data_IF_539843221209
#
_entry.id   IF_539843221209
#
_cell.length_a   1.000
_cell.length_b   1.000
_cell.length_c   1.000
_cell.angle_alpha   90.00
_cell.angle_beta   90.00
_cell.angle_gamma   90.00
#
_symmetry.space_group_name_H-M   'P 1'
#
loop_
_entity.id
_entity.type
_entity.pdbx_description
1 polymer ?
#
# COMPACT_ATOMS: atom_id res chain seq x y z
N UNK A 1 -22.54 -31.89 57.97
CA UNK A 1 -22.72 -31.91 56.75
C UNK A 1 -22.48 -30.53 55.90
N UNK A 2 -21.67 -30.52 54.91
CA UNK A 2 -21.59 -29.60 54.08
C UNK A 2 -21.53 -28.33 54.44
N UNK A 3 -19.69 -27.80 54.49
CA UNK A 3 -19.48 -26.46 53.89
C UNK A 3 -19.74 -26.18 52.71
N UNK A 4 -20.15 -25.36 52.49
CA UNK A 4 -20.79 -24.55 50.36
C UNK A 4 -19.63 -23.86 50.52
N UNK A 5 -18.21 -24.88 49.94
CA UNK A 5 -17.37 -24.62 49.12
C UNK A 5 -17.52 -23.44 48.16
N UNK A 6 -16.65 -22.53 48.93
CA UNK A 6 -16.86 -21.02 48.03
C UNK A 6 -15.64 -21.25 47.27
N UNK A 7 -15.95 -22.06 45.74
CA UNK A 7 -14.88 -21.76 45.28
C UNK A 7 -14.69 -20.12 44.72
N UNK A 8 -13.58 -19.91 45.36
CA UNK A 8 -12.55 -18.48 44.33
C UNK A 8 -12.15 -19.22 43.19
N UNK A 9 -12.63 -18.85 42.19
CA UNK A 9 -11.93 -18.72 40.96
C UNK A 9 -11.27 -17.64 40.58
N UNK A 10 -9.82 -17.85 40.84
CA UNK A 10 -8.51 -17.30 40.52
C UNK A 10 -8.24 -17.32 39.26
N UNK A 11 -8.86 -16.26 39.00
CA UNK A 11 -8.70 -16.01 37.17
C UNK A 11 -7.18 -16.02 36.78
N UNK A 12 -6.64 -17.05 36.53
CA UNK A 12 -5.10 -16.95 35.93
C UNK A 12 -5.34 -17.81 34.37
N UNK A 13 -5.62 -16.58 33.46
CA UNK A 13 -6.48 -17.05 32.40
C UNK A 13 -6.55 -15.93 31.05
N UNK A 14 -5.57 -14.86 30.71
CA UNK A 14 -5.86 -14.25 29.78
C UNK A 14 -5.02 -14.79 28.81
N UNK A 15 -5.36 -15.92 27.71
CA UNK A 15 -4.49 -16.66 26.91
C UNK A 15 -5.17 -16.16 25.67
N UNK A 16 -5.47 -15.07 25.81
CA UNK A 16 -5.95 -14.69 24.55
C UNK A 16 -6.35 -13.34 24.99
N UNK A 17 -6.62 -12.43 23.85
CA UNK A 17 -7.04 -11.29 23.33
C UNK A 17 -8.44 -11.40 22.52
N UNK A 18 -9.23 -10.15 22.81
CA UNK A 18 -10.64 -10.36 22.06
C UNK A 18 -11.25 -9.32 22.15
N UNK A 19 -11.24 -8.60 20.74
CA UNK A 19 -12.10 -7.36 20.18
C UNK A 19 -13.05 -7.33 19.45
N UNK A 20 -14.45 -6.67 19.70
CA UNK A 20 -15.37 -6.81 18.72
C UNK A 20 -15.08 -5.34 18.14
N UNK A 21 -15.65 -5.50 16.55
CA UNK A 21 -15.40 -4.25 15.99
C UNK A 21 -16.51 -4.29 14.89
N UNK A 22 -17.50 -3.24 14.87
CA UNK A 22 -18.37 -2.71 13.57
C UNK A 22 -17.59 -1.97 12.71
N UNK A 23 -17.68 -2.26 11.22
CA UNK A 23 -17.22 -1.40 10.63
C UNK A 23 -18.68 -1.56 9.25
N UNK A 24 -18.83 -0.54 8.74
CA UNK A 24 -19.62 -0.67 7.37
C UNK A 24 -20.92 -1.07 8.13
N UNK A 25 -21.55 -1.22 9.40
CA UNK A 25 -22.60 -1.82 9.61
C UNK A 25 -22.49 -3.27 10.15
N UNK A 26 -21.25 -3.99 9.99
CA UNK A 26 -21.07 -5.46 9.67
C UNK A 26 -19.90 -5.92 11.09
N UNK A 27 -20.54 -6.67 11.57
CA UNK A 27 -19.55 -6.89 13.04
C UNK A 27 -18.82 -8.05 12.87
N UNK A 28 -17.59 -7.40 13.07
CA UNK A 28 -16.30 -8.47 13.46
C UNK A 28 -15.76 -8.97 14.46
N UNK A 29 -15.50 -9.91 15.29
CA UNK A 29 -14.43 -10.05 16.19
C UNK A 29 -13.13 -10.52 16.06
N UNK A 30 -11.82 -9.80 16.63
CA UNK A 30 -10.64 -10.30 16.19
C UNK A 30 -10.11 -10.80 17.82
N UNK A 31 -9.51 -12.19 17.12
CA UNK A 31 -9.11 -13.06 18.51
C UNK A 31 -7.92 -13.43 18.81
N UNK A 32 -6.41 -13.16 19.50
CA UNK A 32 -5.26 -13.34 19.37
C UNK A 32 -4.96 -14.35 20.56
N UNK A 33 -5.24 -15.53 19.82
CA UNK A 33 -4.67 -16.75 20.87
C UNK A 33 -3.01 -16.50 20.94
N UNK A 34 -2.07 -17.00 22.06
CA UNK A 34 -0.90 -17.02 22.37
C UNK A 34 -0.36 -18.22 23.45
N UNK A 35 0.59 -18.38 22.78
CA UNK A 35 1.52 -19.25 23.59
C UNK A 35 2.95 -18.89 23.96
N UNK A 36 3.09 -18.35 25.46
CA UNK A 36 4.36 -18.16 25.92
C UNK A 36 5.19 -18.89 26.14
N UNK A 37 5.06 -20.00 26.24
CA UNK A 37 6.28 -20.90 25.81
C UNK A 37 6.51 -21.20 24.60
N UNK A 38 8.13 -21.68 24.36
CA UNK A 38 8.37 -22.10 23.33
C UNK A 38 7.65 -23.33 22.75
N UNK A 39 7.59 -23.22 21.27
CA UNK A 39 7.68 -22.24 20.26
C UNK A 39 6.95 -21.03 20.52
N UNK A 40 7.29 -19.83 20.64
CA UNK A 40 6.10 -18.74 21.17
C UNK A 40 5.76 -18.04 20.07
N UNK A 41 4.28 -18.31 19.59
CA UNK A 41 3.51 -18.16 18.65
C UNK A 41 2.02 -17.45 19.13
N UNK A 42 1.39 -16.48 18.78
CA UNK A 42 0.58 -15.66 18.81
C UNK A 42 -0.04 -16.01 17.21
N UNK A 43 -1.40 -16.22 17.35
CA UNK A 43 -2.43 -16.44 16.45
C UNK A 43 -3.41 -15.33 16.41
N UNK A 44 -3.68 -14.69 15.46
CA UNK A 44 -5.06 -13.53 15.39
C UNK A 44 -5.54 -13.89 14.43
N UNK A 45 -6.91 -14.19 15.17
CA UNK A 45 -7.94 -14.96 13.53
C UNK A 45 -8.84 -14.19 13.85
N UNK A 46 -9.73 -13.38 12.69
CA UNK A 46 -10.80 -12.49 12.34
C UNK A 46 -11.98 -12.96 12.21
N UNK A 47 -12.82 -13.23 12.56
CA UNK A 47 -14.18 -13.71 12.67
C UNK A 47 -15.07 -12.74 11.79
N UNK A 48 -16.11 -13.09 11.09
CA UNK A 48 -16.91 -12.26 9.99
C UNK A 48 -18.14 -13.48 9.88
N UNK A 49 -19.59 -13.01 10.81
CA UNK A 49 -20.82 -13.96 10.49
C UNK A 49 -20.15 -15.22 11.26
N UNK A 50 -19.60 -15.25 12.05
CA UNK A 50 -19.15 -16.28 12.79
C UNK A 50 -18.35 -17.25 11.89
N UNK A 51 -17.77 -16.83 11.11
CA UNK A 51 -16.71 -17.75 10.35
C UNK A 51 -15.33 -17.19 10.19
N UNK A 52 -14.26 -17.72 10.52
CA UNK A 52 -12.91 -17.35 10.37
C UNK A 52 -12.53 -17.05 8.87
N UNK A 53 -12.33 -15.21 8.86
CA UNK A 53 -12.46 -14.80 7.35
C UNK A 53 -10.98 -14.64 7.25
N UNK A 54 -9.93 -14.94 8.00
CA UNK A 54 -8.79 -15.01 8.03
C UNK A 54 -7.91 -14.95 9.35
N UNK A 55 -6.64 -15.68 9.59
CA UNK A 55 -5.91 -16.21 10.30
C UNK A 55 -4.26 -16.00 9.94
N UNK A 56 -3.55 -14.58 11.28
CA UNK A 56 -2.07 -14.36 10.72
C UNK A 56 -1.79 -14.71 11.77
N UNK A 57 -0.62 -15.44 11.61
CA UNK A 57 0.73 -16.22 12.83
C UNK A 57 1.98 -14.95 13.07
N UNK A 58 1.82 -15.21 14.15
CA UNK A 58 3.03 -14.13 14.40
C UNK A 58 3.95 -14.91 15.03
N UNK A 59 5.17 -15.33 15.02
CA UNK A 59 6.55 -15.82 15.84
C UNK A 59 7.03 -14.54 16.59
N UNK A 60 7.10 -15.22 18.02
CA UNK A 60 7.36 -14.04 18.94
C UNK A 60 8.83 -14.76 19.50
N UNK A 61 9.70 -13.70 19.79
CA UNK A 61 11.54 -14.36 20.00
C UNK A 61 11.66 -14.04 21.20
N UNK A 62 10.55 -12.99 21.81
CA UNK A 62 10.81 -11.91 23.46
C UNK A 62 9.84 -13.36 24.23
N UNK A 63 10.24 -12.67 25.78
CA UNK A 63 9.86 -13.15 26.70
C UNK A 63 9.77 -12.22 27.57
N UNK A 64 8.45 -13.22 28.97
CA UNK A 64 8.07 -11.51 29.68
C UNK A 64 7.31 -10.45 29.69
N UNK A 65 7.45 -9.69 30.54
CA UNK A 65 6.66 -9.00 30.28
C UNK A 65 6.29 -8.19 28.39
N UNK A 66 7.90 -7.87 27.94
CA UNK A 66 7.85 -7.94 26.73
C UNK A 66 7.04 -8.10 25.44
N UNK A 67 7.19 -9.87 25.33
CA UNK A 67 5.84 -11.01 25.06
C UNK A 67 4.68 -10.50 24.91
N UNK A 68 4.31 -9.91 26.22
CA UNK A 68 2.59 -9.58 26.13
C UNK A 68 2.59 -8.24 25.66
N UNK A 69 3.51 -7.11 25.74
CA UNK A 69 3.55 -6.05 25.22
C UNK A 69 3.01 -6.06 23.76
N UNK A 70 4.02 -7.02 23.21
CA UNK A 70 3.86 -6.79 21.45
C UNK A 70 2.92 -7.85 21.24
N UNK A 71 2.26 -8.56 21.76
CA UNK A 71 0.80 -9.35 21.86
C UNK A 71 -0.21 -8.24 21.69
N UNK A 72 -0.17 -7.65 23.05
CA UNK A 72 -1.08 -6.33 22.61
C UNK A 72 -0.85 -5.05 22.01
N UNK A 73 0.48 -5.46 21.05
CA UNK A 73 0.84 -4.38 19.80
C UNK A 73 0.29 -5.04 18.60
N UNK A 74 0.21 -6.50 18.36
CA UNK A 74 -0.15 -7.32 16.99
C UNK A 74 -1.55 -7.39 17.27
N UNK A 75 -2.54 -7.48 18.36
CA UNK A 75 -3.86 -7.43 18.57
C UNK A 75 -4.38 -5.83 18.02
N UNK A 76 -3.77 -4.96 18.29
CA UNK A 76 -3.91 -3.54 18.51
C UNK A 76 -4.27 -3.25 17.16
N UNK A 77 -3.15 -3.52 16.05
CA UNK A 77 -2.81 -3.33 14.75
C UNK A 77 -3.85 -4.54 14.14
N UNK A 78 -4.35 -5.44 13.61
CA UNK A 78 -4.87 -6.06 13.21
C UNK A 78 -6.36 -5.48 13.58
N UNK A 79 -7.04 -4.79 14.65
CA UNK A 79 -8.02 -4.22 14.85
C UNK A 79 -8.06 -2.83 14.51
N UNK A 80 -6.75 -2.38 14.71
CA UNK A 80 -6.92 -0.67 13.70
C UNK A 80 -6.88 -0.77 11.92
N UNK A 81 -6.51 -2.02 11.71
CA UNK A 81 -6.69 -2.57 9.90
C UNK A 81 -7.90 -2.70 9.85
N UNK A 82 -8.80 -3.61 10.81
CA UNK A 82 -10.52 -3.82 10.59
C UNK A 82 -11.48 -2.48 10.08
N UNK A 83 -10.83 -1.65 11.63
CA UNK A 83 -11.52 0.12 11.41
C UNK A 83 -11.20 0.55 10.23
N UNK A 84 -9.87 0.42 9.76
CA UNK A 84 -9.64 1.41 8.51
C UNK A 84 -9.91 0.58 7.16
N UNK A 85 -10.73 -0.66 7.24
CA UNK A 85 -11.09 -1.19 6.19
C UNK A 85 -9.99 -2.20 5.18
N UNK A 86 -8.89 -1.97 6.10
CA UNK A 86 -8.05 -2.78 5.04
C UNK A 86 -7.86 -4.12 4.86
N UNK A 87 -8.69 -5.01 5.88
CA UNK A 87 -8.69 -6.73 5.50
C UNK A 87 -9.48 -6.69 4.65
N UNK A 88 -10.77 -6.60 4.49
CA UNK A 88 -11.94 -6.90 3.65
C UNK A 88 -11.08 -6.46 2.09
N UNK A 89 -10.60 -7.62 1.56
CA UNK A 89 -10.50 -8.60 0.13
C UNK A 89 -10.00 -7.70 -0.61
N UNK A 90 -9.28 -6.33 -0.11
CA UNK A 90 -9.26 -5.04 -1.17
C UNK A 90 -8.27 -5.69 -2.19
N UNK A 91 -8.88 -5.97 -3.59
CA UNK A 91 -8.17 -5.86 -4.68
C UNK A 91 -7.21 -5.70 -4.34
N UNK A 92 -5.88 -6.04 -5.45
CA UNK A 92 -4.52 -5.00 -5.50
C UNK A 92 -4.77 -3.36 -5.97
N UNK A 93 -5.94 -3.52 -6.69
CA UNK A 93 -6.27 -2.25 -7.61
C UNK A 93 -6.62 -1.30 -6.41
N UNK A 94 -7.58 -1.62 -5.48
CA UNK A 94 -8.30 -1.12 -4.54
C UNK A 94 -7.38 -0.20 -3.81
N UNK A 95 -6.43 -0.89 -3.14
CA UNK A 95 -5.22 -0.85 -2.26
C UNK A 95 -4.51 0.41 -2.57
N UNK A 96 -4.42 0.34 -3.97
CA UNK A 96 -3.62 0.59 -4.57
C UNK A 96 -4.10 2.74 -4.94
N UNK A 97 -5.36 2.44 -5.45
CA UNK A 97 -6.46 3.54 -5.56
C UNK A 97 -6.33 3.91 -4.00
N UNK A 98 -6.39 3.40 -2.85
CA UNK A 98 -6.47 4.23 -1.41
C UNK A 98 -5.08 4.86 -1.26
N UNK A 99 -4.20 4.06 -1.99
CA UNK A 99 -2.59 4.65 -1.43
C UNK A 99 -2.19 6.01 -2.39
N UNK A 100 -3.22 5.93 -3.29
CA UNK A 100 -2.84 6.93 -4.49
C UNK A 100 -3.53 8.37 -3.76
N UNK A 101 -4.64 8.04 -3.04
CA UNK A 101 -5.54 9.17 -2.66
C UNK A 101 -4.96 9.46 -1.66
N UNK A 102 -4.23 8.62 -0.78
CA UNK A 102 -3.94 9.51 0.55
C UNK A 102 -2.60 9.90 0.39
N UNK A 103 -1.79 9.65 -0.47
CA UNK A 103 -0.46 10.41 -1.28
C UNK A 103 -0.93 11.74 -2.10
N UNK A 104 -1.91 12.05 -2.78
CA UNK A 104 -2.45 13.04 -3.20
C UNK A 104 -3.31 14.39 -2.37
N UNK A 105 -3.47 13.82 -0.65
CA UNK A 105 -3.91 14.42 0.40
C UNK A 105 -2.79 14.86 1.07
N UNK A 106 -1.62 14.65 0.83
CA UNK A 106 -0.01 14.70 1.39
C UNK A 106 -0.21 13.91 2.68
N UNK A 107 -1.09 12.60 2.95
CA UNK A 107 -1.18 11.94 4.04
C UNK A 107 -0.25 10.77 3.93
N UNK A 108 1.34 10.92 3.73
CA UNK A 108 1.83 9.93 3.65
C UNK A 108 2.48 8.91 4.48
N UNK A 109 2.09 9.28 6.33
CA UNK A 109 2.42 8.48 7.14
C UNK A 109 1.41 7.47 7.30
N UNK A 110 0.22 8.06 6.53
CA UNK A 110 -0.60 6.80 6.50
C UNK A 110 -0.79 6.18 5.21
N UNK A 111 -0.50 6.43 4.38
CA UNK A 111 -0.13 5.44 3.27
C UNK A 111 0.90 4.62 2.87
N UNK A 112 2.41 4.86 4.01
CA UNK A 112 2.92 4.56 4.20
C UNK A 112 2.60 3.05 4.84
N UNK A 113 1.84 3.27 5.66
CA UNK A 113 1.14 2.66 7.42
C UNK A 113 0.09 1.68 6.31
N UNK A 114 -0.20 1.97 5.76
CA UNK A 114 -1.23 1.32 3.96
C UNK A 114 -0.11 0.13 3.45
N UNK A 115 0.70 0.55 3.08
CA UNK A 115 1.55 -0.24 2.00
C UNK A 115 2.58 -1.49 3.03
N UNK A 116 2.60 -1.06 3.79
CA UNK A 116 3.25 -1.82 4.96
C UNK A 116 2.63 -2.93 5.29
N UNK A 117 1.04 -2.58 5.84
CA UNK A 117 0.15 -3.47 5.94
C UNK A 117 0.06 -4.43 4.86
N UNK A 118 -0.33 -3.71 3.67
CA UNK A 118 -0.25 -4.87 2.28
C UNK A 118 0.82 -5.33 1.99
N UNK A 119 1.96 -4.99 2.45
CA UNK A 119 2.98 -6.16 2.07
C UNK A 119 3.32 -7.28 2.50
N UNK A 120 2.93 -7.07 4.00
CA UNK A 120 2.71 -7.85 4.55
C UNK A 120 1.57 -9.49 4.94
N UNK A 121 0.70 -8.77 3.81
CA UNK A 121 -0.22 -10.07 3.17
C UNK A 121 0.01 -10.51 1.65
N UNK A 122 1.20 -9.33 0.85
CA UNK A 122 1.33 -9.52 -0.42
C UNK A 122 3.14 -9.08 -0.64
N UNK A 123 3.92 -10.29 -0.23
CA UNK A 123 5.01 -9.50 -0.02
C UNK A 123 5.99 -9.42 -1.49
N UNK A 124 5.46 -10.12 -2.64
CA UNK A 124 6.21 -9.94 -3.85
C UNK A 124 5.32 -9.14 -4.37
N UNK A 125 4.04 -8.20 -4.07
CA UNK A 125 3.47 -7.64 -4.68
C UNK A 125 4.36 -6.78 -5.45
N UNK A 126 4.57 -6.39 -6.79
CA UNK A 126 6.10 -5.44 -7.52
C UNK A 126 5.34 -4.19 -7.53
N UNK A 127 3.98 -3.54 -7.24
CA UNK A 127 3.64 -2.27 -7.08
C UNK A 127 3.66 -1.92 -6.06
N UNK A 128 3.33 -2.56 -5.42
CA UNK A 128 2.94 -2.29 -3.53
C UNK A 128 4.42 -1.88 -3.23
N UNK A 129 5.84 -2.61 -3.82
CA UNK A 129 6.95 -2.67 -2.82
C UNK A 129 7.13 -1.18 -3.77
N UNK A 130 7.28 -1.01 -4.71
CA UNK A 130 7.54 0.32 -5.67
C UNK A 130 6.92 1.49 -4.45
N UNK A 131 5.05 1.95 -4.22
CA UNK A 131 4.94 2.83 -3.18
C UNK A 131 5.60 2.46 -2.32
N UNK A 132 5.92 1.40 -1.43
CA UNK A 132 7.33 1.61 0.21
C UNK A 132 8.20 2.26 -0.86
N UNK A 133 8.81 2.17 -1.60
CA UNK A 133 10.23 2.51 -2.22
C UNK A 133 10.02 4.26 -1.80
N UNK A 134 8.91 4.25 -2.97
CA UNK A 134 8.67 5.79 -2.93
C UNK A 134 8.67 6.88 -1.52
N UNK A 135 7.86 6.20 -0.41
CA UNK A 135 7.19 7.04 0.70
C UNK A 135 8.43 6.70 1.52
N UNK A 136 9.62 5.49 1.68
CA UNK A 136 10.62 5.85 2.02
C UNK A 136 11.69 6.59 2.08
N UNK A 137 11.71 6.73 1.26
CA UNK A 137 12.54 7.99 0.32
C UNK A 137 12.12 9.62 0.74
N UNK A 138 10.65 9.37 0.56
CA UNK A 138 9.85 10.69 0.84
C UNK A 138 9.99 11.13 2.18
N UNK A 139 9.98 10.04 3.15
CA UNK A 139 9.55 10.31 4.59
C UNK A 139 11.27 10.61 5.18
N UNK A 140 12.12 10.99 3.83
CA UNK A 140 13.70 10.90 4.35
C UNK A 140 14.60 10.70 5.28
N UNK A 141 13.92 8.81 5.58
CA UNK A 141 14.79 8.43 6.75
C UNK A 141 15.66 7.30 5.81
N UNK A 142 15.59 7.35 4.62
CA UNK A 142 16.61 6.20 4.10
C UNK A 142 16.16 6.48 2.32
N UNK A 143 17.08 7.31 1.91
CA UNK A 143 16.53 7.98 0.42
C UNK A 143 17.06 6.26 -1.23
N UNK A 144 18.24 6.27 -0.51
CA UNK A 144 18.92 5.52 -1.37
C UNK A 144 17.98 3.79 -1.18
N UNK A 145 17.71 3.67 -0.04
CA UNK A 145 17.24 2.40 0.14
C UNK A 145 15.55 2.07 -0.39
N UNK A 146 14.91 3.44 -1.04
CA UNK A 146 13.58 3.62 -0.87
C UNK A 146 13.97 3.99 -2.78
N UNK A 147 14.82 4.05 -3.30
CA UNK A 147 15.06 3.77 -5.03
C UNK A 147 15.59 1.92 -4.78
N UNK A 148 16.52 1.34 -4.12
CA UNK A 148 16.44 0.24 -4.42
C UNK A 148 15.18 -0.83 -4.42
N UNK A 149 14.57 -0.63 -3.18
CA UNK A 149 13.17 -0.60 -3.15
C UNK A 149 12.17 -0.57 -4.85
N UNK A 150 12.45 0.54 -5.42
CA UNK A 150 11.86 0.29 -6.66
C UNK A 150 12.54 0.19 -7.68
N UNK A 151 14.10 -0.55 -7.64
CA UNK A 151 14.53 -0.95 -8.60
C UNK A 151 14.13 -2.69 -8.46
N UNK A 152 13.87 -3.12 -7.35
CA UNK A 152 13.44 -4.27 -7.05
C UNK A 152 12.32 -5.11 -7.45
N UNK A 153 11.60 -3.51 -7.11
CA UNK A 153 10.26 -3.76 -7.59
C UNK A 153 10.10 -4.42 -9.12
N UNK A 154 10.95 -3.30 -10.06
CA UNK A 154 10.81 -2.97 -11.15
C UNK A 154 11.46 -4.53 -11.79
N UNK A 155 12.51 -4.83 -10.93
CA UNK A 155 12.95 -6.46 -11.45
C UNK A 155 12.61 -7.97 -10.92
N UNK A 156 11.62 -7.55 -9.91
CA UNK A 156 10.32 -8.91 -10.02
C UNK A 156 9.31 -8.72 -11.05
N UNK A 157 8.66 -7.36 -11.60
CA UNK A 157 7.84 -7.13 -12.30
C UNK A 157 8.09 -7.92 -13.66
N UNK A 158 9.03 -7.39 -14.09
CA UNK A 158 10.19 -7.81 -15.58
C UNK A 158 9.84 -9.26 -15.15
N UNK A 159 10.43 -9.48 -14.23
CA UNK A 159 10.81 -11.21 -14.19
C UNK A 159 9.29 -12.53 -14.45
N UNK A 160 8.42 -11.72 -13.24
CA UNK A 160 7.31 -12.28 -13.27
C UNK A 160 6.37 -12.43 -14.60
N UNK A 161 6.46 -11.89 -15.61
CA UNK A 161 5.93 -11.67 -16.65
C UNK A 161 4.03 -11.67 -16.31
N UNK A 162 3.87 -11.28 -15.01
CA UNK A 162 2.25 -11.25 -15.01
C UNK A 162 1.46 -9.68 -15.53
N UNK A 163 0.58 -10.48 -16.60
CA UNK A 163 -0.24 -9.79 -17.10
C UNK A 163 -0.87 -8.58 -17.09
N UNK A 164 -1.00 -8.07 -15.62
CA UNK A 164 -1.99 -7.13 -15.03
C UNK A 164 -1.04 -6.49 -14.01
N UNK A 165 0.38 -6.18 -13.96
CA UNK A 165 1.10 -5.56 -13.68
C UNK A 165 1.31 -4.53 -14.26
N UNK A 166 0.81 -3.12 -13.26
CA UNK A 166 0.90 -1.78 -13.63
C UNK A 166 2.59 -1.18 -13.87
N UNK A 167 3.34 -1.58 -14.77
CA UNK A 167 5.07 -1.33 -15.20
C UNK A 167 4.45 0.44 -15.08
N UNK A 168 3.98 1.25 -15.84
CA UNK A 168 4.03 2.84 -15.56
C UNK A 168 4.05 3.12 -14.42
N UNK A 169 3.06 2.66 -13.61
CA UNK A 169 3.10 3.13 -12.19
C UNK A 169 4.54 2.82 -11.16
N UNK A 170 5.10 2.14 -11.31
CA UNK A 170 6.18 1.51 -10.63
C UNK A 170 7.49 2.76 -11.43
N UNK A 171 7.42 2.51 -12.34
CA UNK A 171 8.24 3.89 -13.34
C UNK A 171 8.02 5.39 -12.28
N UNK A 172 6.68 5.52 -12.08
CA UNK A 172 6.25 7.11 -11.74
C UNK A 172 6.92 6.81 -10.17
N UNK A 173 7.09 5.95 -9.37
CA UNK A 173 7.23 5.89 -7.99
C UNK A 173 8.45 5.79 -7.83
N UNK A 174 9.80 5.38 -8.87
CA UNK A 174 10.77 5.55 -9.13
C UNK A 174 11.54 6.51 -9.22
N UNK A 175 10.71 7.34 -10.53
CA UNK A 175 11.22 8.37 -10.95
C UNK A 175 10.83 10.03 -9.69
N UNK A 176 9.90 9.42 -9.00
CA UNK A 176 9.59 10.45 -7.65
C UNK A 176 10.87 10.09 -6.58
N UNK A 177 11.10 8.56 -6.60
CA UNK A 177 12.26 8.76 -5.33
C UNK A 177 13.38 9.38 -5.76
N UNK A 178 13.59 9.37 -7.66
CA UNK A 178 14.58 10.08 -7.98
C UNK A 178 14.72 11.54 -7.63
N UNK A 179 13.72 11.98 -7.95
CA UNK A 179 13.97 13.50 -7.58
C UNK A 179 14.24 13.76 -6.17
N UNK A 180 13.32 12.56 -4.95
CA UNK A 180 13.85 13.62 -3.63
C UNK A 180 15.23 13.10 -3.55
N UNK A 181 16.26 12.15 -4.22
CA UNK A 181 17.16 11.90 -3.71
C UNK A 181 18.03 13.56 -5.07
N UNK A 182 17.16 14.33 -5.81
CA UNK A 182 18.01 15.20 -6.59
C UNK A 182 18.44 15.29 -7.74
N UNK A 183 18.03 13.94 -8.16
CA UNK A 183 19.00 13.49 -9.78
C UNK A 183 17.58 13.56 -9.96
N UNK A 184 17.36 14.67 -10.97
CA UNK A 184 16.53 14.64 -11.82
C UNK A 184 16.74 14.06 -13.24
N UNK A 185 18.10 14.03 -13.70
CA UNK A 185 18.12 13.03 -15.31
C UNK A 185 17.29 11.74 -14.76
N UNK A 186 17.79 10.71 -13.47
CA UNK A 186 17.26 9.61 -13.35
C UNK A 186 16.11 9.79 -13.07
N UNK A 187 14.92 10.41 -13.08
CA UNK A 187 13.54 10.86 -12.64
C UNK A 187 12.85 10.98 -14.12
N UNK A 188 13.82 11.77 -15.09
CA UNK A 188 13.02 11.96 -16.16
C UNK A 188 13.33 10.88 -17.19
N UNK A 189 14.28 10.05 -17.37
CA UNK A 189 14.59 9.04 -17.76
C UNK A 189 13.59 7.91 -17.28
N UNK A 190 13.34 7.51 -16.13
CA UNK A 190 12.28 6.73 -15.46
C UNK A 190 10.79 7.00 -16.20
N UNK A 191 10.50 8.54 -15.75
CA UNK A 191 9.00 9.14 -16.40
C UNK A 191 9.02 8.52 -17.86
N UNK A 192 10.15 8.50 -18.77
CA UNK A 192 9.79 8.85 -20.21
C UNK A 192 10.26 6.87 -20.37
N UNK A 193 10.77 6.37 -19.52
CA UNK A 193 10.24 5.00 -19.98
C UNK A 193 9.04 4.46 -19.35
N UNK A 194 8.41 5.01 -18.11
CA UNK A 194 7.21 4.78 -18.34
C UNK A 194 5.65 5.34 -19.19
N UNK A 195 6.48 6.11 -19.59
CA UNK A 195 5.15 6.31 -20.85
C UNK A 195 5.14 5.73 -22.05
N UNK A 196 6.61 4.72 -22.22
CA UNK A 196 6.73 3.63 -23.24
C UNK A 196 5.42 2.46 -22.71
N UNK A 197 5.19 2.22 -21.37
CA UNK A 197 4.43 1.37 -21.23
C UNK A 197 3.26 1.28 -20.97
N UNK A 198 2.83 2.92 -20.81
CA UNK A 198 1.58 3.78 -20.66
C UNK A 198 1.56 4.75 -21.01
N UNK A 199 1.39 5.19 -22.45
CA UNK A 199 1.38 6.41 -23.53
C UNK A 199 0.84 7.87 -22.80
N UNK A 200 -0.56 6.89 -21.97
CA UNK A 200 -1.83 8.08 -21.82
C UNK A 200 -1.61 8.36 -19.89
N UNK A 201 -0.73 7.85 -19.42
CA UNK A 201 -0.44 8.28 -18.01
C UNK A 201 -0.85 9.68 -17.85
N UNK A 202 -1.74 10.11 -16.73
CA UNK A 202 -1.80 11.12 -17.03
C UNK A 202 -0.70 11.73 -15.62
N UNK A 203 0.24 11.42 -14.48
CA UNK A 203 1.11 11.16 -13.74
C UNK A 203 2.04 11.28 -13.94
N UNK A 204 2.77 10.59 -15.14
CA UNK A 204 3.87 10.56 -15.62
C UNK A 204 4.03 11.85 -16.44
N UNK A 205 3.04 11.79 -17.26
CA UNK A 205 2.96 12.93 -18.18
C UNK A 205 3.65 14.63 -17.23
N UNK A 206 2.54 14.51 -16.26
CA UNK A 206 2.64 15.79 -15.28
C UNK A 206 3.70 16.11 -14.61
N UNK A 207 4.46 14.88 -14.25
CA UNK A 207 5.59 15.27 -13.49
C UNK A 207 6.77 15.84 -14.41
N UNK A 208 6.70 14.92 -15.89
CA UNK A 208 7.46 15.63 -16.62
C UNK A 208 7.54 17.66 -17.03
N UNK A 209 6.09 17.22 -17.23
CA UNK A 209 5.59 18.71 -17.07
C UNK A 209 6.56 20.15 -16.37
N UNK A 210 6.19 19.55 -15.13
CA UNK A 210 6.59 20.05 -13.59
C UNK A 210 7.79 20.27 -13.29
N UNK A 211 8.74 19.33 -14.50
CA UNK A 211 10.36 19.68 -14.62
C UNK A 211 10.44 20.28 -15.85
N UNK A 212 9.73 21.28 -16.35
CA UNK A 212 10.19 21.79 -17.53
C UNK A 212 10.01 21.04 -18.89
N UNK A 213 9.83 19.61 -18.94
CA UNK A 213 10.25 18.63 -19.71
C UNK A 213 8.69 18.85 -20.89
N UNK A 214 8.74 19.30 -22.09
CA UNK A 214 7.60 19.46 -22.67
C UNK A 214 6.87 18.22 -23.35
N UNK A 215 5.95 18.14 -22.99
CA UNK A 215 4.99 17.25 -23.64
C UNK A 215 4.80 16.71 -25.17
N UNK A 216 5.28 15.70 -25.87
CA UNK A 216 5.15 15.13 -27.13
C UNK A 216 4.40 15.24 -27.86
N UNK A 217 4.44 16.17 -28.75
CA UNK A 217 3.11 16.76 -30.27
C UNK A 217 2.53 15.24 -30.29
N UNK A 218 1.41 16.08 -30.99
CA UNK A 218 0.45 14.56 -30.30
C UNK A 218 0.55 13.79 -32.34
N UNK A 219 1.49 14.53 -32.95
CA UNK A 219 1.91 13.64 -34.40
C UNK A 219 3.36 14.41 -34.56
N UNK A 220 4.02 13.67 -34.37
CA UNK A 220 6.08 13.80 -33.68
C UNK A 220 6.00 14.77 -35.56
N UNK A 221 5.40 13.91 -36.57
CA UNK A 221 6.65 14.65 -37.71
C UNK A 221 6.12 16.03 -38.28
N UNK A 222 4.58 16.37 -37.43
CA UNK A 222 4.86 18.06 -37.87
C UNK A 222 5.06 18.79 -36.73
N UNK A 223 5.70 20.45 -36.84
CA UNK A 223 5.91 20.99 -36.35
C UNK A 223 4.82 21.61 -34.96
N UNK A 224 5.23 22.08 -33.76
CA UNK A 224 4.32 22.13 -32.77
C UNK A 224 3.25 23.16 -33.26
N UNK A 225 3.87 24.45 -33.96
CA UNK A 225 3.12 25.21 -34.40
C UNK A 225 1.79 24.99 -35.32
N UNK A 226 1.92 23.62 -35.96
CA UNK A 226 1.12 23.13 -37.00
C UNK A 226 -0.66 23.41 -36.57
N UNK A 227 -1.35 24.13 -36.56
CA UNK A 227 -2.78 24.08 -36.47
C UNK A 227 -3.39 22.60 -35.72
N UNK A 228 -3.13 21.40 -36.72
CA UNK A 228 -3.07 20.27 -36.50
C UNK A 228 -3.01 19.49 -34.99
N UNK A 229 -1.77 19.54 -34.88
CA UNK A 229 -1.47 19.59 -33.38
C UNK A 229 -1.44 20.43 -32.95
N UNK A 230 -1.97 21.90 -32.81
CA UNK A 230 -2.19 22.34 -31.68
C UNK A 230 -3.94 21.94 -31.43
N UNK A 231 -4.81 21.42 -32.44
CA UNK A 231 -6.33 21.31 -32.10
C UNK A 231 -6.05 19.91 -31.47
N UNK A 232 -5.41 18.96 -32.06
CA UNK A 232 -5.13 17.79 -31.81
C UNK A 232 -4.71 17.68 -29.98
N UNK A 233 -3.45 18.80 -29.66
CA UNK A 233 -3.24 18.98 -27.99
C UNK A 233 -4.83 19.60 -27.34
N UNK A 234 -5.40 20.38 -28.12
CA UNK A 234 -6.65 20.72 -26.83
C UNK A 234 -7.75 20.28 -27.43
N UNK A 235 -7.87 19.03 -28.44
CA UNK A 235 -9.01 18.16 -28.25
C UNK A 235 -8.59 16.78 -27.52
N UNK A 236 -7.33 16.68 -27.57
CA UNK A 236 -6.46 15.83 -26.46
C UNK A 236 -6.76 16.10 -24.86
N UNK A 237 -7.24 17.03 -24.41
CA UNK A 237 -7.19 17.41 -23.21
C UNK A 237 -8.80 17.37 -22.60
N UNK A 238 -9.67 17.48 -23.49
CA UNK A 238 -10.97 17.98 -23.66
C UNK A 238 -11.43 16.89 -23.49
N UNK A 239 -11.11 16.01 -24.56
CA UNK A 239 -11.62 14.66 -24.46
C UNK A 239 -11.70 13.78 -23.03
N UNK A 240 -10.20 13.71 -22.70
CA UNK A 240 -9.55 13.33 -21.55
C UNK A 240 -10.26 13.75 -20.02
N UNK A 241 -10.43 15.22 -19.79
CA UNK A 241 -10.91 16.21 -18.91
C UNK A 241 -12.46 15.44 -18.46
N UNK A 242 -13.09 15.13 -19.61
CA UNK A 242 -14.29 14.56 -19.57
C UNK A 242 -14.80 13.12 -18.94
N UNK A 243 -13.53 12.28 -18.83
CA UNK A 243 -13.77 11.17 -18.53
C UNK A 243 -13.90 10.70 -16.80
N UNK A 244 -13.03 12.38 -16.36
CA UNK A 244 -13.30 12.70 -14.83
C UNK A 244 -14.38 12.83 -13.85
N UNK A 245 -15.21 13.63 -14.94
CA UNK A 245 -16.87 13.95 -14.55
C UNK A 245 -18.11 13.14 -14.87
N UNK A 246 -17.84 12.20 -15.51
CA UNK A 246 -18.77 10.93 -15.94
C UNK A 246 -18.68 9.67 -14.83
N UNK A 247 -17.71 9.90 -14.18
CA UNK A 247 -17.64 9.03 -12.86
C UNK A 247 -18.43 9.92 -11.63
N UNK A 248 -19.40 9.80 -11.70
CA UNK A 248 -19.84 10.65 -10.00
C UNK A 248 -21.50 9.53 -9.70
#
# INVERSE_FOLDING_TARGET
MNQKDTIKITTHKERDLATKIIHRGEEYYVVTDFNPKPPRKAKTSIYHKGQITKTITHELSDTGEEFYRKIKKVHKRVVERIQKGYIFSATTKNLVNEIQRLISKNRYEEAEELVRIALEDRPDEPVLRAFWGYLVAKNKSNIEDGIVHCQEALKTAIRTHQPDINIALIYLNLGRAHLINNDRRSAIRAFKTGLGYDPDNRDLNNELVSLGVRKKPVISFLPRSHPINKYLGLLRERLFYRKKTGQS
#
